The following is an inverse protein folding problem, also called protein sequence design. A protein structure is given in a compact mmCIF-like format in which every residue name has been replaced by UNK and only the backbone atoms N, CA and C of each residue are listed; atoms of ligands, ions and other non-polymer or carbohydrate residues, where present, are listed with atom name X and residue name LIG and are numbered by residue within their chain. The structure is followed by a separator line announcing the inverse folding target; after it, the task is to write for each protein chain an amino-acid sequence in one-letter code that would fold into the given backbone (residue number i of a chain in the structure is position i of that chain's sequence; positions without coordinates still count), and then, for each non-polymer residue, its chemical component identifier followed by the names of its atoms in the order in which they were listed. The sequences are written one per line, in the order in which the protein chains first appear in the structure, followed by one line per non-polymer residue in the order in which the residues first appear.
data_IF_911902171406
#
_entry.id   IF_911902171406
#
_cell.length_a   1.000
_cell.length_b   1.000
_cell.length_c   1.000
_cell.angle_alpha   90.00
_cell.angle_beta   90.00
_cell.angle_gamma   90.00
#
_symmetry.space_group_name_H-M   'P 1'
#
loop_
_entity.id
_entity.type
_entity.pdbx_description
1 polymer ?
#
# COMPACT_ATOMS: atom_id res chain seq x y z
N UNK A 1 4.07 0.82 -4.23
CA UNK A 1 3.45 -0.43 -4.79
C UNK A 1 2.30 -0.30 -3.38
N UNK A 2 1.24 -0.60 -3.85
CA UNK A 2 -0.35 -0.59 -3.51
C UNK A 2 -0.69 -2.26 -3.00
N UNK A 3 -1.08 -2.48 -1.62
CA UNK A 3 -0.94 -3.35 -0.84
C UNK A 3 -2.73 -3.60 -0.65
N UNK A 4 -3.56 -2.73 -0.69
CA UNK A 4 -5.01 -2.58 -0.28
C UNK A 4 -5.70 -1.13 -0.83
N UNK A 5 -6.95 -1.41 -0.48
CA UNK A 5 -7.92 -0.47 -1.20
C UNK A 5 -9.24 -0.40 -0.40
N UNK A 6 -9.51 0.24 -0.04
CA UNK A 6 -10.37 0.22 0.97
C UNK A 6 -11.57 1.77 0.98
N UNK A 7 -12.85 1.14 1.15
CA UNK A 7 -13.97 2.14 0.98
C UNK A 7 -14.05 2.76 2.64
N UNK A 8 -13.85 2.13 3.60
CA UNK A 8 -13.34 2.40 5.17
C UNK A 8 -12.10 3.08 5.03
N UNK A 9 -12.05 4.41 6.00
CA UNK A 9 -10.93 4.27 6.17
C UNK A 9 -10.25 4.28 7.54
N UNK A 10 -11.35 3.18 8.38
CA UNK A 10 -10.45 2.64 9.84
C UNK A 10 -10.08 1.29 9.30
N UNK A 11 -10.37 0.49 7.99
CA UNK A 11 -9.92 -0.92 7.54
C UNK A 11 -8.47 -0.65 7.09
N UNK A 12 -8.40 0.40 6.30
CA UNK A 12 -7.35 0.91 5.54
C UNK A 12 -6.24 1.59 6.46
N UNK A 13 -6.46 2.32 8.04
CA UNK A 13 -5.63 2.56 9.13
C UNK A 13 -5.34 1.43 9.54
N UNK A 14 -6.21 0.11 9.46
CA UNK A 14 -5.92 -0.72 10.11
C UNK A 14 -4.84 -1.96 9.43
N UNK A 15 -5.02 -1.93 8.37
CA UNK A 15 -3.65 -2.64 7.61
C UNK A 15 -2.32 -1.83 7.40
N UNK A 16 -2.44 -0.58 6.98
CA UNK A 16 -1.18 0.63 7.07
C UNK A 16 -0.54 0.54 8.53
N UNK A 17 -1.42 0.49 10.00
CA UNK A 17 -0.81 0.10 10.94
C UNK A 17 -0.06 -1.03 11.05
N UNK A 18 -0.05 -2.27 10.28
CA UNK A 18 -0.07 -3.52 10.40
C UNK A 18 1.19 -3.65 9.70
N UNK A 19 1.56 -3.19 8.73
CA UNK A 19 2.50 -3.07 7.27
C UNK A 19 3.59 -1.94 8.47
N UNK A 20 3.48 -0.81 8.72
CA UNK A 20 4.07 -0.49 9.74
C UNK A 20 5.05 -1.20 10.41
N UNK A 21 4.21 -1.87 11.50
CA UNK A 21 4.85 -3.01 12.48
C UNK A 21 5.65 -3.39 12.09
N UNK A 22 5.29 -4.38 10.56
CA UNK A 22 6.50 -5.43 9.88
C UNK A 22 7.58 -4.76 9.36
N UNK A 23 7.87 -3.35 9.65
CA UNK A 23 9.10 -2.68 9.38
C UNK A 23 8.73 -1.74 8.03
N UNK A 24 7.52 -1.94 7.37
CA UNK A 24 7.70 -1.59 5.98
C UNK A 24 7.28 0.35 6.16
N UNK A 25 7.57 0.85 5.61
CA UNK A 25 6.99 2.70 5.22
C UNK A 25 6.16 2.17 4.51
N UNK A 26 4.73 2.86 4.88
CA UNK A 26 3.29 3.16 4.17
C UNK A 26 2.84 4.07 4.85
N UNK A 27 1.67 4.56 3.57
CA UNK A 27 0.98 5.75 3.86
C UNK A 27 -0.26 5.02 3.55
N UNK A 28 -1.52 5.62 3.89
CA UNK A 28 -2.82 5.87 3.51
C UNK A 28 -3.05 6.99 2.49
N UNK A 29 -3.39 6.83 1.25
CA UNK A 29 -3.83 7.46 -0.06
C UNK A 29 -4.73 7.90 0.06
N UNK A 30 -5.95 8.59 0.47
CA UNK A 30 -7.32 8.68 -0.40
C UNK A 30 -7.46 9.28 -1.73
N UNK A 31 -8.10 8.46 -2.57
CA UNK A 31 -8.53 8.46 -3.79
C UNK A 31 -9.93 8.79 -4.20
N UNK A 32 -10.34 10.14 -4.98
CA UNK A 32 -11.69 10.08 -5.83
C UNK A 32 -12.05 9.22 -6.36
N UNK A 33 -12.66 8.39 -6.71
CA UNK A 33 -13.37 7.52 -8.30
C UNK A 33 -14.46 6.83 -8.07
N UNK A 34 -15.13 7.23 -9.19
CA UNK A 34 -16.93 7.08 -8.90
C UNK A 34 -17.68 7.69 -7.91
N UNK A 35 -17.37 9.38 -7.64
CA UNK A 35 -17.99 9.68 -6.72
C UNK A 35 -17.78 9.17 -4.89
N UNK A 36 -17.11 8.25 -5.02
CA UNK A 36 -16.86 7.53 -3.45
C UNK A 36 -15.13 7.70 -3.44
N UNK A 37 -14.73 7.98 -2.76
CA UNK A 37 -13.31 7.61 -1.48
C UNK A 37 -13.20 6.47 -1.67
N UNK A 38 -11.68 6.14 -1.52
CA UNK A 38 -10.98 4.84 -1.72
C UNK A 38 -10.17 5.27 -1.12
N UNK A 39 -9.55 4.81 -0.06
CA UNK A 39 -8.39 4.84 0.85
C UNK A 39 -7.77 3.76 0.63
N UNK A 40 -5.93 4.10 -0.04
CA UNK A 40 -5.14 3.21 -0.72
C UNK A 40 -4.11 3.19 0.50
N UNK A 41 -4.01 1.97 0.39
CA UNK A 41 -2.72 1.39 1.71
C UNK A 41 -1.53 1.46 0.69
N UNK A 42 -0.77 1.86 0.76
CA UNK A 42 1.03 2.30 -0.01
C UNK A 42 1.92 2.00 0.80
N UNK A 43 3.30 1.58 0.04
CA UNK A 43 4.05 1.23 0.78
C UNK A 43 5.16 2.85 -0.09
N UNK A 44 5.67 3.25 1.05
CA UNK A 44 6.37 4.52 0.96
C UNK A 44 7.32 4.49 -0.36
N UNK A 45 7.63 5.80 -0.76
CA UNK A 45 8.27 6.35 -2.00
C UNK A 45 8.97 5.17 -2.27
N UNK A 46 9.23 4.58 -3.68
CA UNK A 46 10.11 3.80 -4.43
C UNK A 46 11.00 4.83 -5.67
N UNK A 47 11.62 4.73 -6.09
CA UNK A 47 12.58 5.83 -6.59
C UNK A 47 12.45 4.59 -8.60
N UNK A 48 12.96 3.47 -8.18
CA UNK A 48 12.78 3.02 -9.39
C UNK A 48 11.96 1.20 -9.18
N UNK A 49 11.97 0.93 -10.82
CA UNK A 49 11.04 0.08 -10.60
C UNK A 49 11.28 -1.76 -9.99
N UNK A 50 12.59 -1.52 -10.00
CA UNK A 50 13.49 -2.70 -8.69
C UNK A 50 13.29 -2.70 -7.51
N UNK A 51 13.24 -1.26 -6.86
CA UNK A 51 12.98 -1.56 -5.74
C UNK A 51 11.41 -2.10 -5.15
N UNK A 52 10.80 -1.50 -6.15
CA UNK A 52 8.83 -1.56 -6.18
C UNK A 52 8.99 -3.12 -6.17
N UNK A 53 9.86 -3.74 -6.79
CA UNK A 53 9.60 -5.38 -7.08
C UNK A 53 9.84 -5.88 -6.08
N UNK A 54 11.26 -5.42 -5.49
CA UNK A 54 11.64 -6.13 -4.28
C UNK A 54 10.42 -5.57 -2.76
N UNK A 55 10.18 -5.18 -2.70
CA UNK A 55 9.21 -4.47 -1.64
C UNK A 55 8.21 -5.25 -1.99
N UNK A 56 7.61 -5.10 -3.13
CA UNK A 56 6.36 -6.37 -3.32
C UNK A 56 6.91 -7.98 -3.01
N UNK A 57 8.28 -8.21 -3.13
CA UNK A 57 8.46 -9.77 -3.03
C UNK A 57 8.12 -9.84 -1.27
N UNK A 58 9.32 -8.87 -0.35
CA UNK A 58 9.08 -8.46 0.69
C UNK A 58 8.05 -8.74 1.57
N UNK A 59 6.75 -7.76 1.34
CA UNK A 59 5.69 -7.78 1.71
C UNK A 59 4.99 -9.09 1.68
N UNK A 60 4.92 -9.95 0.31
CA UNK A 60 4.14 -10.75 -0.20
C UNK A 60 4.94 -12.09 0.76
N UNK A 61 5.79 -12.15 0.96
CA UNK A 61 6.67 -13.05 1.92
C UNK A 61 6.43 -12.96 4.10
N UNK A 62 6.29 -11.46 4.01
CA UNK A 62 6.71 -11.51 5.50
C UNK A 62 4.93 -11.38 6.25
N UNK A 63 3.89 -10.72 4.83
CA UNK A 63 2.75 -10.65 5.66
C UNK A 63 1.72 -11.54 4.70
N UNK A 64 1.97 -12.20 3.43
CA UNK A 64 1.65 -13.01 2.64
C UNK A 64 0.11 -12.07 1.70
N UNK A 65 0.94 -10.41 1.65
CA UNK A 65 -0.47 -9.76 1.24
C UNK A 65 0.54 -9.67 -0.35
N UNK A 66 -0.78 -9.87 -1.11
CA UNK A 66 -0.40 -9.21 -2.63
C UNK A 66 -0.40 -7.46 -3.03
N UNK A 67 0.30 -6.99 -3.70
CA UNK A 67 0.23 -6.12 -4.03
C UNK A 67 0.65 -5.75 -5.51
N UNK A 68 -0.03 -4.22 -5.94
CA UNK A 68 0.63 -4.02 -7.56
C UNK A 68 1.72 -3.02 -7.49
N UNK A 69 2.24 -3.01 -8.46
CA UNK A 69 3.29 -1.90 -8.32
C UNK A 69 2.79 -0.63 -9.12
N UNK A 70 2.38 0.46 -8.88
CA UNK A 70 1.63 1.99 -9.13
C UNK A 70 3.23 3.01 -9.28
N UNK A 71 3.05 3.52 -10.83
CA UNK A 71 3.88 4.73 -10.92
C UNK A 71 2.85 5.72 -10.29
N UNK A 72 4.16 6.44 -8.85
CA UNK A 72 3.03 7.80 -8.62
C UNK A 72 3.88 8.93 -9.98
N UNK A 73 2.95 9.70 -9.95
CA UNK A 73 3.24 10.81 -10.81
C UNK A 73 3.84 11.81 -10.10
#
# INVERSE_FOLDING_TARGET
VQVGSFLSKDNAEKLNQKVKKAGFRSFVNPITQNNKIMHQVCLGPEYDEADAKNLLKEIKNKMKLDGIVKKYP
#
